data_IF_483436078190
#
_entry.id   IF_483436078190
#
_cell.length_a   1.000
_cell.length_b   1.000
_cell.length_c   1.000
_cell.angle_alpha   90.00
_cell.angle_beta   90.00
_cell.angle_gamma   90.00
#
_symmetry.space_group_name_H-M   'P 1'
#
loop_
_entity.id
_entity.type
_entity.pdbx_description
1 polymer ?
#
# COMPACT_ATOMS: atom_id res chain seq x y z
N UNK A 1 -5.03 -18.73 -21.31
CA UNK A 1 -4.42 -17.45 -21.84
C UNK A 1 -5.91 -16.72 -21.31
N UNK A 2 -6.01 -15.63 -20.73
CA UNK A 2 -7.56 -14.77 -20.59
C UNK A 2 -6.77 -13.49 -20.92
N UNK A 3 -7.10 -12.81 -22.13
CA UNK A 3 -6.77 -11.47 -21.92
C UNK A 3 -7.71 -10.89 -21.50
N UNK A 4 -7.05 -10.79 -20.35
CA UNK A 4 -7.38 -9.57 -19.15
C UNK A 4 -7.37 -8.20 -19.59
N UNK A 5 -8.56 -7.80 -19.92
CA UNK A 5 -8.84 -6.46 -20.24
C UNK A 5 -8.25 -5.47 -20.18
N UNK A 6 -7.43 -4.67 -20.98
CA UNK A 6 -6.56 -3.90 -20.86
C UNK A 6 -7.15 -2.65 -20.17
N UNK A 7 -8.45 -2.49 -20.91
CA UNK A 7 -9.20 -1.21 -20.88
C UNK A 7 -9.31 -1.21 -19.32
N UNK A 8 -9.18 -2.44 -18.39
CA UNK A 8 -9.21 -2.67 -16.61
C UNK A 8 -8.35 -2.05 -16.23
N UNK A 9 -7.16 -2.23 -16.74
CA UNK A 9 -6.16 -1.83 -15.92
C UNK A 9 -5.44 0.00 -16.07
N UNK A 10 -5.80 -0.20 -17.70
CA UNK A 10 -5.32 1.29 -18.33
C UNK A 10 -6.30 2.09 -16.67
N UNK A 11 -7.78 1.63 -16.58
CA UNK A 11 -8.10 2.76 -15.73
C UNK A 11 -7.60 2.20 -14.27
N UNK A 12 -7.61 1.63 -13.65
CA UNK A 12 -7.14 1.04 -12.48
C UNK A 12 -5.15 1.46 -12.62
N UNK A 13 -4.62 2.32 -13.20
CA UNK A 13 -3.61 2.57 -13.53
C UNK A 13 -3.83 4.37 -12.92
N UNK A 14 -4.86 4.82 -13.48
CA UNK A 14 -5.04 6.05 -13.83
C UNK A 14 -5.42 6.45 -12.44
N UNK A 15 -6.66 5.64 -11.94
CA UNK A 15 -6.77 5.42 -10.46
C UNK A 15 -5.66 5.77 -9.37
N UNK A 16 -4.94 4.50 -9.30
CA UNK A 16 -3.65 4.06 -8.52
C UNK A 16 -2.56 5.48 -8.68
N UNK A 17 -2.54 6.64 -10.27
CA UNK A 17 -1.81 7.89 -10.07
C UNK A 17 -2.47 8.60 -9.41
N UNK A 18 -3.34 8.88 -9.19
CA UNK A 18 -4.26 9.78 -8.55
C UNK A 18 -4.36 9.96 -7.19
N UNK A 19 -4.39 8.69 -6.76
CA UNK A 19 -3.92 8.33 -5.44
C UNK A 19 -2.28 7.88 -4.92
N UNK A 20 -1.46 7.63 -5.69
CA UNK A 20 -0.20 7.05 -5.51
C UNK A 20 0.24 8.43 -5.14
N UNK A 21 1.02 8.03 -3.77
CA UNK A 21 1.79 8.78 -2.68
C UNK A 21 3.26 9.13 -3.46
N UNK A 22 3.81 8.69 -4.55
CA UNK A 22 4.63 9.10 -5.21
C UNK A 22 4.81 10.00 -5.94
N UNK A 23 3.69 10.52 -6.51
CA UNK A 23 2.66 11.92 -7.13
C UNK A 23 2.46 12.79 -5.99
N UNK A 24 3.21 13.91 -6.53
CA UNK A 24 2.99 15.49 -5.03
C UNK A 24 1.35 15.99 -5.77
N UNK A 25 0.54 15.22 -6.23
CA UNK A 25 -0.82 15.81 -6.17
C UNK A 25 -0.89 15.92 -4.79
N UNK A 26 -1.56 17.75 -4.92
CA UNK A 26 -1.91 18.43 -3.37
C UNK A 26 -3.56 18.04 -3.93
N UNK A 27 -4.17 17.19 -5.16
CA UNK A 27 -5.13 17.35 -5.29
C UNK A 27 -6.14 15.79 -5.27
N UNK A 28 -5.76 14.63 -4.56
CA UNK A 28 -5.87 13.81 -3.57
C UNK A 28 -7.48 13.68 -3.29
N UNK A 29 -9.00 13.62 -4.00
CA UNK A 29 -10.14 13.49 -3.28
C UNK A 29 -10.03 12.62 -2.50
N UNK A 30 -9.04 11.83 -1.73
CA UNK A 30 -8.97 10.65 -0.47
C UNK A 30 -7.98 11.14 0.48
N UNK A 31 -8.47 10.91 1.85
CA UNK A 31 -7.26 11.24 3.20
C UNK A 31 -5.85 10.40 3.18
N UNK A 32 -6.45 9.33 2.20
CA UNK A 32 -5.20 8.27 2.93
C UNK A 32 -5.06 7.72 1.11
N UNK A 33 -3.40 7.71 1.00
CA UNK A 33 -2.74 7.52 0.03
C UNK A 33 -2.53 5.45 -0.67
N UNK A 34 -2.18 5.37 -1.34
CA UNK A 34 -1.31 4.00 -1.73
C UNK A 34 0.14 3.96 -2.22
N UNK A 35 0.53 2.94 -1.83
CA UNK A 35 1.97 2.47 -2.55
C UNK A 35 2.18 1.26 -3.14
N UNK A 36 2.48 0.85 -4.27
CA UNK A 36 2.50 -0.20 -4.57
C UNK A 36 3.81 -1.20 -4.87
N UNK A 37 4.13 -1.80 -4.02
CA UNK A 37 5.30 -2.38 -4.26
C UNK A 37 6.41 -2.66 -5.89
N UNK A 38 7.84 -2.34 -6.30
CA UNK A 38 8.15 -2.82 -7.09
C UNK A 38 8.08 -4.40 -8.09
N UNK A 39 8.08 -5.05 -7.35
CA UNK A 39 7.72 -6.36 -7.49
C UNK A 39 6.92 -6.64 -8.09
N UNK A 40 5.45 -6.20 -7.38
CA UNK A 40 4.07 -6.71 -7.88
C UNK A 40 3.55 -6.41 -9.41
N UNK A 41 2.97 -6.70 -10.25
CA UNK A 41 2.34 -6.96 -11.46
C UNK A 41 1.02 -5.72 -10.86
N UNK A 42 0.52 -4.54 -11.69
CA UNK A 42 0.04 -3.45 -11.45
C UNK A 42 -1.63 -3.98 -11.61
N UNK A 43 -1.66 -4.80 -13.04
CA UNK A 43 -2.31 -5.39 -13.53
C UNK A 43 -3.27 -6.63 -13.37
N UNK A 44 -2.36 -7.66 -11.92
CA UNK A 44 -2.72 -8.42 -11.39
C UNK A 44 -4.34 -8.22 -10.90
N UNK A 45 -5.36 -9.02 -10.90
CA UNK A 45 -6.47 -9.15 -10.18
C UNK A 45 -6.64 -9.17 -8.74
N UNK A 46 -5.61 -9.34 -8.26
CA UNK A 46 -5.47 -9.42 -6.50
C UNK A 46 -4.81 -8.29 -6.24
N UNK A 47 -3.95 -7.14 -6.83
CA UNK A 47 -3.73 -6.04 -6.33
C UNK A 47 -4.43 -4.60 -6.78
N UNK A 48 -5.35 -4.94 -7.94
CA UNK A 48 -6.56 -4.02 -8.11
C UNK A 48 -7.33 -4.34 -7.46
N UNK A 49 -7.80 -5.80 -7.06
CA UNK A 49 -8.93 -5.93 -5.90
C UNK A 49 -8.74 -5.12 -4.23
N UNK A 50 -7.23 -5.96 -4.29
CA UNK A 50 -6.81 -5.15 -2.92
C UNK A 50 -7.02 -3.31 -3.02
N UNK A 51 -5.99 -2.43 -4.10
CA UNK A 51 -6.56 -1.03 -4.03
C UNK A 51 -7.60 -1.01 -3.95
N UNK A 52 -8.76 -1.65 -4.37
CA UNK A 52 -10.27 -1.06 -4.50
C UNK A 52 -10.73 -1.76 -2.91
N UNK A 53 -10.68 -2.55 -2.16
CA UNK A 53 -11.38 -3.20 -0.64
C UNK A 53 -10.78 -1.96 0.07
N UNK A 54 -9.20 -2.03 0.26
CA UNK A 54 -8.69 -0.78 1.34
C UNK A 54 -9.01 0.31 0.96
N UNK A 55 -9.59 0.89 -0.14
CA UNK A 55 -9.82 2.09 -0.57
C UNK A 55 -11.56 2.33 -0.46
N UNK A 56 -11.90 1.35 0.29
CA UNK A 56 -13.85 1.21 0.03
C UNK A 56 -13.85 2.78 1.70
N UNK A 57 -15.14 3.08 1.28
CA UNK A 57 -15.56 4.33 1.99
C UNK A 57 -15.75 4.29 3.53
N UNK A 58 -15.71 2.89 3.60
CA UNK A 58 -16.02 2.55 5.29
C UNK A 58 -14.72 2.19 5.64
N UNK A 59 -13.40 2.10 5.11
CA UNK A 59 -12.34 1.90 5.82
C UNK A 59 -11.69 3.03 5.59
N UNK A 60 -11.70 3.96 5.23
CA UNK A 60 -11.61 5.70 4.88
C UNK A 60 -12.05 6.34 5.98
N UNK A 61 -12.81 5.97 6.41
CA UNK A 61 -14.05 6.51 7.41
C UNK A 61 -13.48 5.99 8.61
N UNK A 62 -13.32 4.63 8.74
CA UNK A 62 -12.72 3.98 10.00
C UNK A 62 -11.26 4.77 10.11
N UNK A 63 -10.86 4.91 9.26
CA UNK A 63 -9.01 5.29 9.77
C UNK A 63 -9.18 6.90 10.15
N UNK A 64 -10.24 7.56 9.41
CA UNK A 64 -10.33 8.84 9.91
C UNK A 64 -11.35 9.40 11.58
N UNK A 65 -12.02 8.46 11.80
CA UNK A 65 -12.79 7.83 13.28
C UNK A 65 -11.58 8.06 14.29
N UNK A 66 -10.52 7.03 13.88
CA UNK A 66 -9.43 6.19 14.47
C UNK A 66 -8.52 7.61 14.71
N UNK A 67 -8.86 8.10 13.82
CA UNK A 67 -7.55 9.34 14.45
C UNK A 67 -8.41 11.33 15.17
N UNK A 68 -9.44 10.92 14.77
CA UNK A 68 -10.33 11.67 15.46
C UNK A 68 -10.20 11.36 17.20
N UNK A 69 -10.48 10.39 17.54
CA UNK A 69 -10.27 9.51 18.45
C UNK A 69 -9.19 9.39 19.03
N UNK A 70 -8.24 9.37 18.84
CA UNK A 70 -6.64 9.65 19.41
C UNK A 70 -6.11 10.68 18.23
N UNK A 71 -6.05 11.73 18.37
CA UNK A 71 -5.24 13.00 18.20
C UNK A 71 -3.58 12.51 18.13
N UNK A 72 -3.35 11.79 18.85
CA UNK A 72 -1.68 11.51 19.14
C UNK A 72 -1.44 10.79 18.04
N UNK A 73 -2.50 9.65 17.61
CA UNK A 73 -2.21 8.51 16.37
C UNK A 73 -1.38 9.34 14.92
N UNK A 74 -0.08 9.19 14.92
CA UNK A 74 0.44 9.52 13.60
C UNK A 74 -0.23 9.05 12.32
N UNK A 75 0.01 8.17 11.99
CA UNK A 75 -0.42 7.30 10.97
C UNK A 75 -1.10 5.97 11.13
N UNK A 76 -1.75 5.27 10.17
CA UNK A 76 -2.45 4.10 10.35
C UNK A 76 -2.14 3.20 8.73
N UNK A 77 -1.77 1.78 8.98
CA UNK A 77 -1.28 1.35 7.42
C UNK A 77 -2.53 0.25 7.33
N UNK A 78 -2.62 -0.28 6.22
CA UNK A 78 -3.15 -1.55 5.78
C UNK A 78 -1.99 -2.47 4.89
N UNK A 79 -1.12 -2.99 4.71
CA UNK A 79 -0.15 -4.05 3.78
C UNK A 79 -1.30 -4.93 3.85
N UNK A 80 -0.77 -5.75 1.97
CA UNK A 80 -1.81 -6.89 1.45
C UNK A 80 -0.61 -7.54 1.20
N UNK A 81 -0.95 -9.15 1.21
CA UNK A 81 0.03 -9.94 0.37
C UNK A 81 0.62 -9.86 -0.86
N UNK A 82 -0.71 -8.79 -1.92
CA UNK A 82 -0.46 -8.46 -3.36
C UNK A 82 0.52 -6.86 -2.97
N UNK A 83 0.82 -6.73 -1.88
CA UNK A 83 2.22 -5.71 -2.11
C UNK A 83 1.69 -3.94 -2.00
N UNK A 84 -0.19 -4.40 -1.83
CA UNK A 84 -0.41 -2.94 -1.64
C UNK A 84 -0.45 -2.36 -0.37
N UNK A 85 0.16 -1.24 -0.57
CA UNK A 85 0.08 -0.69 0.89
C UNK A 85 -1.00 0.93 1.04
N UNK A 86 -1.73 0.70 1.63
CA UNK A 86 -2.43 1.91 2.01
C UNK A 86 -1.81 2.77 3.05
N UNK A 87 -1.71 4.00 3.17
CA UNK A 87 -1.30 4.57 4.38
C UNK A 87 -2.38 5.98 4.58
N UNK A 88 -2.83 6.12 6.07
CA UNK A 88 -3.38 7.68 6.50
C UNK A 88 -2.85 8.32 7.79
N UNK A 89 -2.79 8.98 7.51
CA UNK A 89 -3.49 10.08 6.57
C UNK A 89 -2.19 9.92 5.15
N UNK A 90 -2.67 10.49 4.05
CA UNK A 90 -1.83 10.63 2.71
C UNK A 90 -0.28 11.12 3.07
N UNK A 91 0.67 11.05 3.01
CA UNK A 91 2.14 11.48 2.68
C UNK A 91 2.13 11.47 1.44
N UNK A 92 3.31 12.19 1.33
CA UNK A 92 4.34 11.65 0.14
C UNK A 92 5.13 10.63 0.49
N UNK A 93 5.29 9.72 -0.72
CA UNK A 93 6.25 8.73 -0.27
C UNK A 93 8.16 9.33 -0.76
N UNK A 94 9.28 9.54 0.45
CA UNK A 94 10.41 9.94 -0.08
C UNK A 94 11.05 8.73 -0.30
N UNK A 95 11.40 8.74 -1.45
CA UNK A 95 12.34 7.61 -1.37
C UNK A 95 13.69 8.18 -1.30
N UNK A 96 15.09 8.36 -0.32
CA UNK A 96 16.26 8.87 -0.24
C UNK A 96 17.28 8.09 -0.29
N UNK A 97 18.57 8.66 -0.92
CA UNK A 97 18.49 9.72 -1.57
C UNK A 97 18.27 9.76 -2.83
N UNK A 98 17.44 10.78 -3.24
CA UNK A 98 15.92 11.11 -4.40
C UNK A 98 16.87 10.97 -5.99
N UNK A 99 17.75 10.53 -6.21
CA UNK A 99 18.16 10.14 -7.31
C UNK A 99 18.76 8.76 -7.86
N UNK A 100 18.95 8.17 -6.89
CA UNK A 100 19.92 6.89 -6.98
C UNK A 100 19.31 5.60 -6.42
N UNK A 101 18.35 5.78 -5.91
CA UNK A 101 17.61 4.56 -5.44
C UNK A 101 16.39 4.47 -5.94
N UNK A 102 16.14 2.58 -6.37
CA UNK A 102 14.76 2.29 -6.57
C UNK A 102 13.98 2.05 -5.31
N UNK A 103 12.93 1.65 -5.01
CA UNK A 103 12.16 2.17 -3.72
C UNK A 103 11.74 0.37 -3.79
N UNK A 104 12.11 -0.26 -3.06
CA UNK A 104 12.48 -1.23 -2.50
C UNK A 104 11.76 -1.69 -1.51
N UNK A 105 10.49 -1.11 -1.06
CA UNK A 105 9.55 -1.04 -0.45
C UNK A 105 8.33 -1.87 -0.53
N UNK A 106 8.36 -2.92 0.55
CA UNK A 106 7.25 -4.07 0.40
C UNK A 106 6.78 -4.14 1.68
N UNK A 107 5.39 -4.25 2.01
CA UNK A 107 4.99 -4.48 3.47
C UNK A 107 5.42 -5.95 4.19
N UNK A 108 5.19 -6.77 3.11
CA UNK A 108 5.91 -8.03 4.00
C UNK A 108 7.16 -8.46 4.80
N UNK A 109 7.80 -7.74 3.86
CA UNK A 109 8.96 -7.56 4.93
C UNK A 109 8.96 -6.45 5.80
N UNK A 110 8.36 -6.01 6.33
CA UNK A 110 8.49 -4.79 7.02
C UNK A 110 8.01 -5.87 8.86
N UNK A 111 8.93 -5.50 9.59
CA UNK A 111 8.73 -6.01 10.64
C UNK A 111 7.13 -6.10 11.61
N UNK A 112 5.97 -5.13 11.60
CA UNK A 112 5.20 -4.71 11.71
C UNK A 112 3.80 -5.36 10.84
N UNK A 113 4.27 -5.71 9.78
CA UNK A 113 3.64 -7.03 9.19
C UNK A 113 3.82 -8.62 9.50
N UNK A 114 4.97 -8.64 9.43
CA UNK A 114 5.30 -10.20 10.18
C UNK A 114 5.43 -10.27 11.38
N UNK A 115 5.52 -9.60 12.72
CA UNK A 115 4.77 -9.43 13.96
C UNK A 115 2.78 -9.45 13.67
N UNK A 116 2.76 -9.46 13.14
CA UNK A 116 0.93 -9.18 13.25
C UNK A 116 0.36 -10.62 11.77
N UNK A 117 1.64 -11.15 10.96
CA UNK A 117 1.37 -12.56 10.61
C UNK A 117 1.50 -13.47 11.88
N UNK A 118 2.83 -13.72 12.51
CA UNK A 118 2.67 -14.55 13.25
C UNK A 118 3.64 -14.25 14.73
N UNK A 119 3.26 -15.30 15.38
CA UNK A 119 4.44 -15.54 16.76
C UNK A 119 5.26 -15.47 17.20
N UNK A 120 6.01 -15.05 17.90
CA UNK A 120 7.79 -15.30 17.60
C UNK A 120 7.95 -16.71 17.36
N UNK A 121 9.23 -16.73 16.56
CA UNK A 121 9.87 -18.25 16.70
C UNK A 121 11.00 -18.92 16.59
N UNK A 122 11.79 -19.27 17.20
CA UNK A 122 12.66 -19.93 16.87
C UNK A 122 13.25 -20.93 16.18
N UNK A 123 14.05 -20.62 15.45
CA UNK A 123 14.70 -20.56 13.70
C UNK A 123 16.06 -21.55 13.56
N UNK A 124 16.23 -22.08 13.16
CA UNK A 124 17.56 -22.73 13.40
C UNK A 124 17.97 -23.54 11.69
N UNK A 125 18.55 -22.43 10.86
CA UNK A 125 19.46 -22.41 9.35
C UNK A 125 20.41 -23.53 9.42
N UNK A 126 20.13 -24.90 9.31
CA UNK A 126 20.78 -26.01 8.91
C UNK A 126 21.35 -25.29 7.10
N UNK A 127 22.70 -25.48 7.20
CA UNK A 127 23.42 -25.06 5.90
C UNK A 127 24.16 -26.46 5.56
N UNK A 128 24.19 -27.16 4.59
CA UNK A 128 25.55 -28.41 4.59
C UNK A 128 26.08 -27.52 3.85
#
# INVERSE_FOLDING_TARGET
NIPQDESVCAKFEQLLNESDVREASNFAARNSGVHVNIESYRCDSKVIRDFSWTGAESVEKTMAENKQEDETMRHQFIGTYSGVTRMYPRRYWRIEPAPITIDLFDPKFRPWFVNAESPPKDIVFLID
#
